data_IF_165601914782
#
_entry.id   IF_165601914782
#
_cell.length_a   1.000
_cell.length_b   1.000
_cell.length_c   1.000
_cell.angle_alpha   90.00
_cell.angle_beta   90.00
_cell.angle_gamma   90.00
#
_symmetry.space_group_name_H-M   'P 1'
#
loop_
_entity.id
_entity.type
_entity.pdbx_description
1 polymer ?
#
# COMPACT_ATOMS: atom_id res chain seq x y z
N UNK A 1 9.20 -3.20 -13.43
CA UNK A 1 7.83 -3.55 -14.21
C UNK A 1 8.91 -4.47 -15.33
N UNK A 2 9.68 -5.01 -15.40
CA UNK A 2 10.59 -6.01 -16.36
C UNK A 2 10.25 -5.33 -17.40
N UNK A 3 10.10 -4.50 -18.57
CA UNK A 3 9.76 -4.19 -19.53
C UNK A 3 11.11 -3.71 -20.52
N UNK A 4 10.66 -3.87 -21.71
CA UNK A 4 11.52 -3.64 -22.53
C UNK A 4 11.66 -2.05 -22.34
N UNK A 5 12.77 -1.59 -22.09
CA UNK A 5 13.56 0.19 -22.18
C UNK A 5 13.49 0.30 -20.61
N UNK A 6 12.53 0.18 -19.98
CA UNK A 6 12.60 0.42 -18.05
C UNK A 6 14.25 0.68 -17.73
N UNK A 7 15.09 -0.01 -18.32
CA UNK A 7 16.54 0.82 -17.39
C UNK A 7 17.27 1.68 -18.07
N UNK A 8 16.45 2.25 -19.07
CA UNK A 8 17.28 3.46 -20.20
C UNK A 8 17.12 4.48 -19.86
N UNK A 9 16.83 4.89 -18.53
CA UNK A 9 16.78 6.57 -18.67
C UNK A 9 15.80 7.59 -18.65
N UNK A 10 14.50 7.15 -19.48
CA UNK A 10 13.87 8.17 -20.35
C UNK A 10 13.93 9.32 -19.39
N UNK A 11 13.44 10.18 -19.62
CA UNK A 11 12.88 11.53 -19.55
C UNK A 11 11.11 11.13 -19.42
N UNK A 12 10.50 11.74 -18.54
CA UNK A 12 9.07 10.82 -18.21
C UNK A 12 8.93 9.48 -17.42
N UNK A 13 10.42 8.72 -17.18
CA UNK A 13 9.86 7.69 -16.49
C UNK A 13 10.04 7.93 -15.11
N UNK A 14 9.29 7.96 -13.68
CA UNK A 14 9.52 8.33 -13.01
C UNK A 14 9.26 7.34 -11.27
N UNK A 15 9.91 6.89 -10.77
CA UNK A 15 9.14 5.91 -9.67
C UNK A 15 8.79 6.57 -8.84
N UNK A 16 7.21 5.64 -8.54
CA UNK A 16 5.98 6.14 -7.88
C UNK A 16 6.33 7.17 -6.42
N UNK A 17 7.04 6.39 -5.67
CA UNK A 17 7.85 6.99 -4.63
C UNK A 17 8.98 8.48 -4.72
N UNK A 18 9.58 8.44 -5.53
CA UNK A 18 10.00 9.43 -6.39
C UNK A 18 8.97 10.35 -6.72
N UNK A 19 8.14 10.35 -7.67
CA UNK A 19 7.16 11.17 -7.86
C UNK A 19 6.57 11.60 -6.69
N UNK A 20 5.61 11.19 -5.62
CA UNK A 20 5.23 11.26 -4.61
C UNK A 20 6.02 12.28 -3.74
N UNK A 21 6.99 11.72 -3.67
CA UNK A 21 8.22 12.58 -2.77
C UNK A 21 8.17 14.08 -3.11
N UNK A 22 8.21 14.69 -4.82
CA UNK A 22 8.93 15.71 -5.10
C UNK A 22 7.49 16.21 -5.31
N UNK A 23 6.10 16.10 -5.32
CA UNK A 23 5.00 16.48 -5.22
C UNK A 23 5.12 17.20 -3.47
N UNK A 24 5.04 16.33 -2.61
CA UNK A 24 5.18 16.65 -1.25
C UNK A 24 6.26 17.41 -1.00
N UNK A 25 7.28 17.69 -1.80
CA UNK A 25 8.23 18.84 -1.59
C UNK A 25 7.96 20.21 -2.31
N UNK A 26 6.80 20.59 -2.71
CA UNK A 26 5.93 21.03 -3.59
C UNK A 26 6.29 22.10 -5.15
N UNK A 27 6.66 19.91 -6.13
CA UNK A 27 7.35 20.62 -6.96
C UNK A 27 6.73 19.64 -8.10
N UNK A 28 6.33 19.95 -9.32
CA UNK A 28 5.75 19.18 -10.42
C UNK A 28 6.89 18.16 -11.00
N UNK A 29 7.09 16.84 -10.84
CA UNK A 29 8.39 16.24 -11.26
C UNK A 29 8.62 16.09 -12.71
N UNK A 30 7.18 16.66 -13.68
CA UNK A 30 7.60 16.72 -14.95
C UNK A 30 6.79 17.71 -15.44
N UNK A 31 6.76 18.84 -15.44
CA UNK A 31 6.34 20.01 -15.95
C UNK A 31 5.77 20.27 -17.07
N UNK A 32 6.16 19.99 -18.06
CA UNK A 32 5.95 19.82 -19.59
C UNK A 32 4.91 18.69 -19.84
N UNK A 33 4.82 17.57 -18.80
CA UNK A 33 3.93 16.41 -19.30
C UNK A 33 2.32 16.68 -18.58
N UNK A 34 1.45 16.04 -19.40
CA UNK A 34 0.27 16.03 -19.21
C UNK A 34 -0.50 15.46 -18.86
N UNK A 35 0.06 14.00 -20.15
CA UNK A 35 -0.71 12.77 -19.82
C UNK A 35 0.25 12.02 -18.98
N UNK A 36 -0.47 11.20 -18.05
CA UNK A 36 0.15 10.14 -17.08
C UNK A 36 -0.36 9.01 -17.09
N UNK A 37 0.30 7.74 -17.06
CA UNK A 37 0.38 6.96 -16.89
C UNK A 37 0.68 6.16 -15.27
N UNK A 38 -0.07 5.67 -14.77
CA UNK A 38 0.46 4.74 -13.18
C UNK A 38 0.34 3.32 -13.31
N UNK A 39 1.23 2.31 -13.27
CA UNK A 39 1.26 0.79 -12.96
C UNK A 39 0.95 0.70 -12.12
N UNK A 40 0.18 -0.32 -10.93
CA UNK A 40 0.01 -0.38 -10.30
C UNK A 40 -1.09 -0.62 -9.79
N UNK A 41 -1.66 -0.88 -8.49
CA UNK A 41 -3.10 -1.11 -7.80
C UNK A 41 -2.95 -0.95 -6.34
N UNK A 42 -2.18 -0.84 -5.75
CA UNK A 42 -2.41 -0.61 -4.59
C UNK A 42 -2.37 0.73 -3.97
N UNK A 43 -2.15 1.52 -2.62
CA UNK A 43 -2.19 2.75 -2.28
C UNK A 43 -1.72 3.70 -2.93
N UNK A 44 -0.02 3.40 -3.15
CA UNK A 44 0.83 4.54 -3.56
C UNK A 44 0.36 4.80 -5.28
N UNK A 45 -0.49 3.37 -5.61
CA UNK A 45 -0.50 3.66 -7.30
C UNK A 45 -1.59 4.80 -7.04
N UNK A 46 -2.97 4.62 -6.24
CA UNK A 46 -3.83 5.67 -5.96
C UNK A 46 -3.52 7.12 -5.54
N UNK A 47 -2.27 6.53 -4.65
CA UNK A 47 -1.90 8.13 -4.10
C UNK A 47 -1.10 8.95 -5.92
N UNK A 48 -0.56 8.18 -6.51
CA UNK A 48 0.12 8.75 -7.51
C UNK A 48 -0.88 9.12 -8.77
N UNK A 49 -2.16 8.20 -8.75
CA UNK A 49 -3.42 9.33 -9.88
C UNK A 49 -3.95 10.47 -9.37
N UNK A 50 -4.12 9.85 -7.85
CA UNK A 50 -5.31 11.43 -7.55
C UNK A 50 -3.95 12.22 -7.42
N UNK A 51 -2.87 12.59 -6.97
CA UNK A 51 -1.57 13.91 -6.19
C UNK A 51 -1.52 14.11 -7.96
N UNK A 52 -1.35 13.73 -9.23
CA UNK A 52 -1.60 13.79 -11.12
C UNK A 52 -2.32 15.26 -10.91
N UNK A 53 -3.39 15.11 -10.91
CA UNK A 53 -4.86 16.09 -10.66
C UNK A 53 -4.00 17.07 -9.79
N UNK A 54 -3.99 17.10 -8.80
CA UNK A 54 -3.11 17.91 -7.58
C UNK A 54 -2.15 19.10 -8.42
N UNK A 55 -1.10 18.56 -8.93
CA UNK A 55 0.27 19.38 -9.97
C UNK A 55 -0.29 19.65 -11.18
N UNK A 56 -1.77 19.87 -11.66
CA UNK A 56 -2.33 20.15 -13.07
C UNK A 56 -2.60 19.10 -14.19
N UNK A 57 -2.09 17.80 -13.73
CA UNK A 57 -2.37 16.90 -14.97
C UNK A 57 -3.72 16.49 -15.00
N UNK A 58 -4.26 16.54 -16.33
CA UNK A 58 -5.52 16.32 -16.66
C UNK A 58 -5.87 14.97 -16.95
N UNK A 59 -5.04 14.36 -17.85
CA UNK A 59 -5.21 12.91 -18.51
C UNK A 59 -4.23 11.86 -17.55
N UNK A 60 -5.29 11.34 -17.14
CA UNK A 60 -4.77 10.34 -15.84
C UNK A 60 -5.18 9.30 -15.91
N UNK A 61 -4.09 8.04 -15.99
CA UNK A 61 -4.77 6.32 -16.25
C UNK A 61 -4.17 5.87 -15.78
N UNK A 62 -5.27 4.54 -14.88
CA UNK A 62 -4.09 3.43 -14.29
C UNK A 62 -4.22 2.39 -14.86
N UNK A 63 -2.91 1.81 -15.15
CA UNK A 63 -2.67 0.42 -15.77
C UNK A 63 -2.66 -0.54 -14.31
N UNK A 64 -3.56 -1.98 -14.97
CA UNK A 64 -3.53 -2.79 -13.81
C UNK A 64 -3.86 -4.15 -14.42
N UNK A 65 -2.97 -4.89 -13.83
CA UNK A 65 -2.71 -6.37 -14.50
C UNK A 65 -4.12 -7.72 -14.18
N UNK A 66 -5.02 -7.01 -13.34
CA UNK A 66 -5.81 -7.98 -12.81
C UNK A 66 -6.90 -6.84 -12.74
N UNK A 67 -8.03 -7.76 -11.90
CA UNK A 67 -9.61 -6.48 -12.42
C UNK A 67 -9.74 -6.09 -10.43
N UNK A 68 -10.26 -4.93 -10.65
CA UNK A 68 -11.09 -4.65 -9.35
C UNK A 68 -10.99 -4.85 -8.60
N UNK A 69 -11.43 -6.33 -8.25
CA UNK A 69 -11.53 -6.99 -6.80
C UNK A 69 -10.69 -7.17 -6.61
N UNK A 70 -9.38 -8.04 -6.91
CA UNK A 70 -8.11 -8.38 -6.82
C UNK A 70 -7.15 -6.52 -6.52
N UNK A 71 -7.42 -6.05 -6.29
CA UNK A 71 -7.17 -4.86 -6.14
C UNK A 71 -6.01 -4.74 -4.81
N UNK A 72 -5.15 -4.26 -4.38
CA UNK A 72 -4.73 -4.36 -2.85
C UNK A 72 -4.92 -2.98 -1.74
N UNK A 73 -5.79 -2.17 -3.04
CA UNK A 73 -5.81 -0.35 -2.84
C UNK A 73 -7.04 -0.24 -1.78
N UNK A 74 -7.05 0.42 -1.13
CA UNK A 74 -8.69 0.37 -0.19
C UNK A 74 -9.46 0.28 -1.09
N UNK A 75 -10.70 0.03 -0.73
CA UNK A 75 -11.91 0.09 -1.93
C UNK A 75 -12.34 2.07 -1.53
N UNK A 76 -12.58 2.28 -0.57
CA UNK A 76 -12.66 4.14 -0.99
C UNK A 76 -11.62 4.47 -1.54
N UNK A 77 -10.03 4.68 -1.29
CA UNK A 77 -9.47 5.25 -2.49
C UNK A 77 -9.55 4.58 -4.14
N UNK A 78 -9.85 3.65 -4.37
CA UNK A 78 -10.11 3.47 -5.56
C UNK A 78 -11.56 3.86 -6.15
N UNK A 79 -12.72 4.09 -5.46
CA UNK A 79 -14.09 4.78 -5.44
C UNK A 79 -13.55 6.00 -5.79
N UNK A 80 -12.70 6.98 -4.78
CA UNK A 80 -12.43 8.00 -4.93
C UNK A 80 -11.90 8.70 -6.48
N UNK A 81 -10.94 7.63 -6.21
CA UNK A 81 -9.62 8.11 -7.80
C UNK A 81 -11.09 7.95 -8.84
N UNK A 82 -12.26 6.93 -9.00
CA UNK A 82 -12.55 7.03 -9.36
C UNK A 82 -13.82 7.79 -10.45
N UNK A 83 -14.45 8.68 -9.21
CA UNK A 83 -14.69 9.96 -8.96
C UNK A 83 -14.19 11.34 -9.64
N UNK A 84 -12.65 11.39 -8.91
CA UNK A 84 -12.02 12.10 -9.43
C UNK A 84 -11.70 12.54 -11.21
N UNK A 85 -12.01 10.71 -11.46
CA UNK A 85 -12.16 11.04 -12.86
C UNK A 85 -10.44 10.23 -13.85
N UNK A 86 -9.75 9.42 -12.70
CA UNK A 86 -8.98 8.53 -13.12
C UNK A 86 -9.64 6.95 -14.17
N UNK A 87 -8.89 7.09 -15.41
CA UNK A 87 -9.29 6.17 -16.39
C UNK A 87 -8.54 4.63 -15.81
N UNK A 88 -9.85 3.83 -15.58
CA UNK A 88 -8.97 2.51 -15.41
C UNK A 88 -8.74 1.59 -16.69
N UNK A 89 -7.51 1.62 -16.20
CA UNK A 89 -7.05 0.18 -17.60
C UNK A 89 -7.03 -1.29 -16.65
N UNK A 90 -7.52 -2.37 -16.78
CA UNK A 90 -7.87 -3.14 -16.02
C UNK A 90 -7.64 -4.41 -16.66
N UNK A 91 -6.84 -5.43 -16.41
CA UNK A 91 -6.69 -6.22 -17.07
C UNK A 91 -5.69 -6.45 -17.83
N UNK A 92 -4.75 -4.91 -18.07
CA UNK A 92 -3.64 -4.76 -18.38
C UNK A 92 -2.33 -4.78 -17.85
N UNK A 93 -1.74 -4.97 -18.99
CA UNK A 93 -0.19 -5.19 -18.43
C UNK A 93 0.36 -4.16 -19.18
N UNK A 94 1.98 -3.19 -18.98
CA UNK A 94 2.79 -2.93 -20.02
C UNK A 94 3.89 -4.15 -20.30
N UNK A 95 4.11 -3.64 -21.76
CA UNK A 95 4.65 -4.57 -22.32
C UNK A 95 6.08 -4.08 -22.81
N UNK A 96 5.89 -2.82 -22.95
CA UNK A 96 7.05 -1.63 -23.66
C UNK A 96 6.81 -0.27 -23.67
N UNK A 97 8.20 0.40 -23.42
CA UNK A 97 8.10 1.67 -23.03
C UNK A 97 8.59 2.59 -24.38
N UNK A 98 7.33 3.04 -24.90
CA UNK A 98 7.48 3.99 -26.28
C UNK A 98 8.77 5.36 -25.97
N UNK A 99 9.81 5.74 -27.00
CA UNK A 99 10.06 6.73 -26.62
C UNK A 99 10.02 7.18 -27.80
N UNK A 100 11.17 8.79 -27.93
CA UNK A 100 10.96 9.27 -28.70
C UNK A 100 12.24 10.73 -28.15
N UNK A 101 13.13 10.46 -28.74
CA UNK A 101 14.84 11.42 -28.33
C UNK A 101 14.92 11.14 -26.37
N UNK A 102 14.91 10.13 -26.04
CA UNK A 102 14.69 9.71 -25.01
C UNK A 102 13.92 10.07 -24.02
N UNK A 103 13.05 10.47 -24.90
CA UNK A 103 11.45 10.96 -23.73
C UNK A 103 10.58 10.00 -23.64
N UNK A 104 9.84 9.46 -22.84
CA UNK A 104 8.65 8.49 -22.92
C UNK A 104 7.48 9.73 -23.46
N UNK A 105 7.07 8.73 -24.77
CA UNK A 105 6.22 9.49 -25.49
C UNK A 105 4.57 7.85 -25.44
N UNK A 106 4.82 7.02 -24.77
CA UNK A 106 3.81 6.23 -24.84
C UNK A 106 4.29 4.74 -23.94
N UNK A 107 3.67 4.18 -23.87
CA UNK A 107 3.49 2.65 -23.45
C UNK A 107 2.77 1.68 -23.99
N UNK A 108 3.31 0.75 -24.68
CA UNK A 108 2.76 -0.85 -25.39
C UNK A 108 2.42 -1.30 -23.98
N UNK A 109 1.17 -1.69 -23.94
CA UNK A 109 0.15 -2.76 -23.25
C UNK A 109 -0.04 -3.79 -23.84
N UNK A 110 -0.49 -5.23 -23.01
CA UNK A 110 -1.26 -6.04 -23.22
C UNK A 110 -2.34 -6.77 -22.75
N UNK A 111 -2.98 -7.29 -23.44
CA UNK A 111 -4.44 -7.56 -22.41
C UNK A 111 -4.23 -8.42 -21.88
N UNK A 112 -4.41 -9.35 -20.48
CA UNK A 112 -4.49 -10.07 -19.43
C UNK A 112 -5.68 -10.66 -19.39
N UNK A 113 -6.17 -12.02 -18.77
CA UNK A 113 -7.14 -12.69 -18.39
C UNK A 113 -6.45 -13.20 -17.10
N UNK A 114 -7.87 -13.73 -16.10
CA UNK A 114 -7.46 -14.42 -15.12
C UNK A 114 -7.48 -15.69 -14.87
N UNK A 115 -6.35 -16.60 -15.23
CA UNK A 115 -6.07 -17.53 -14.61
C UNK A 115 -6.66 -18.26 -13.05
N UNK A 116 -5.45 -18.93 -12.70
CA UNK A 116 -6.02 -19.99 -11.28
C UNK A 116 -5.44 -18.91 -10.52
N UNK A 117 -6.09 -19.09 -9.37
CA UNK A 117 -5.99 -18.46 -7.77
C UNK A 117 -4.72 -19.10 -7.49
N UNK A 118 -3.75 -17.93 -7.32
CA UNK A 118 -2.71 -17.76 -6.57
C UNK A 118 -2.88 -18.55 -4.87
N UNK A 119 -1.80 -18.72 -3.97
CA UNK A 119 -2.16 -19.27 -2.43
C UNK A 119 -2.34 -17.94 -1.60
N UNK A 120 -2.08 -16.55 -2.47
CA UNK A 120 -2.88 -15.79 -2.09
C UNK A 120 -4.50 -15.71 -1.61
N UNK A 121 -5.17 -16.61 -2.34
CA UNK A 121 -6.28 -16.14 -3.16
C UNK A 121 -6.30 -15.39 -4.69
N UNK A 122 -5.37 -15.16 -5.17
CA UNK A 122 -5.32 -13.67 -6.15
C UNK A 122 -5.10 -14.57 -7.73
N UNK A 123 -6.12 -14.33 -8.09
CA UNK A 123 -5.92 -14.97 -9.41
C UNK A 123 -4.24 -14.05 -10.35
N UNK A 124 -3.90 -15.51 -10.84
CA UNK A 124 -2.47 -15.26 -11.96
C UNK A 124 -2.72 -14.83 -12.88
N UNK A 125 -2.94 -13.33 -13.20
CA UNK A 125 -2.95 -12.63 -14.91
C UNK A 125 -2.06 -13.71 -15.70
N UNK A 126 -2.54 -13.73 -16.92
CA UNK A 126 -1.99 -14.32 -18.23
C UNK A 126 -2.27 -13.57 -19.38
N UNK A 127 -0.78 -13.25 -20.01
CA UNK A 127 -1.19 -12.24 -21.38
C UNK A 127 -2.21 -12.93 -22.51
N UNK A 128 -2.59 -12.39 -23.02
CA UNK A 128 -3.43 -12.87 -24.71
C UNK A 128 -2.96 -12.22 -25.42
N UNK A 129 -2.00 -13.45 -26.32
CA UNK A 129 -1.04 -12.95 -27.28
C UNK A 129 -2.14 -12.11 -28.26
N UNK A 130 -1.21 -11.15 -29.28
CA UNK A 130 -2.11 -10.37 -30.46
C UNK A 130 -2.94 -9.40 -29.75
N UNK A 131 -3.09 -9.00 -28.47
CA UNK A 131 -3.63 -7.72 -28.19
C UNK A 131 -3.05 -6.66 -27.62
N UNK A 132 -2.21 -6.52 -28.15
CA UNK A 132 -1.03 -5.42 -27.90
C UNK A 132 -1.96 -3.66 -28.18
N UNK A 133 -1.83 -2.92 -27.62
CA UNK A 133 -2.18 -1.85 -27.79
C UNK A 133 -1.31 -0.44 -27.46
N UNK A 134 -1.28 0.47 -27.78
CA UNK A 134 -0.53 1.82 -26.78
C UNK A 134 -1.55 2.97 -26.25
N UNK A 135 -1.20 3.01 -24.93
CA UNK A 135 -1.78 4.31 -24.34
C UNK A 135 -0.60 5.40 -24.49
N UNK A 136 -1.10 7.01 -25.19
CA UNK A 136 0.15 7.60 -24.80
C UNK A 136 0.49 8.46 -23.76
N UNK A 137 1.17 8.50 -23.29
CA UNK A 137 1.84 9.45 -21.96
C UNK A 137 2.79 10.33 -22.47
N UNK A 138 3.14 11.09 -21.43
CA UNK A 138 4.04 12.15 -21.45
C UNK A 138 4.88 11.23 -19.98
N UNK A 139 4.26 10.86 -18.69
CA UNK A 139 4.84 10.43 -17.58
C UNK A 139 4.35 8.91 -17.28
N UNK A 140 5.30 8.80 -17.39
CA UNK A 140 4.71 6.71 -16.97
C UNK A 140 5.59 6.65 -15.52
N UNK A 141 4.55 6.18 -14.84
CA UNK A 141 5.09 6.04 -13.14
C UNK A 141 4.25 4.15 -12.88
N UNK A 142 5.81 3.85 -12.07
CA UNK A 142 5.82 1.91 -11.76
C UNK A 142 5.32 2.75 -10.60
N UNK A 143 4.19 1.91 -10.07
CA UNK A 143 4.14 2.03 -8.57
C UNK A 143 3.80 0.51 -8.55
N UNK A 144 4.67 -0.47 -8.85
CA UNK A 144 4.37 -2.28 -8.53
C UNK A 144 4.73 -2.73 -7.13
N UNK A 145 5.06 -1.54 -5.78
CA UNK A 145 6.02 -1.87 -4.76
C UNK A 145 7.34 -1.87 -4.56
N UNK A 146 7.64 -1.78 -3.86
CA UNK A 146 9.42 -1.17 -3.02
C UNK A 146 9.92 -3.29 -2.50
N UNK A 147 10.86 -2.54 -2.30
CA UNK A 147 11.92 -3.94 -1.55
C UNK A 147 12.92 -3.18 -0.86
N UNK A 148 13.51 -4.03 -0.01
CA UNK A 148 14.84 -3.61 0.98
C UNK A 148 15.95 -3.48 0.32
N UNK A 149 16.63 -2.27 0.11
CA UNK A 149 17.85 -1.97 -0.91
C UNK A 149 19.03 -2.17 0.18
N UNK A 150 20.00 -3.73 0.01
CA UNK A 150 20.96 -3.91 -0.03
C UNK A 150 22.21 -3.75 -0.31
N UNK A 151 22.40 -2.50 -1.07
CA UNK A 151 23.32 -2.07 -1.14
C UNK A 151 24.08 -1.38 -0.58
N UNK A 152 24.36 -1.07 0.91
CA UNK A 152 24.95 -0.43 2.07
C UNK A 152 25.63 -1.48 2.68
N UNK A 153 25.25 -3.04 2.85
CA UNK A 153 26.00 -4.53 2.99
C UNK A 153 27.23 -4.65 1.99
N UNK A 154 28.04 -4.08 3.30
CA UNK A 154 29.92 -4.71 2.38
C UNK A 154 29.70 -5.89 1.74
N UNK A 155 28.87 -7.21 2.33
CA UNK A 155 28.38 -8.47 2.15
C UNK A 155 27.47 -8.97 2.89
N UNK A 156 26.63 -9.21 1.42
CA UNK A 156 25.08 -9.80 1.90
C UNK A 156 24.76 -10.97 2.40
N UNK A 157 26.19 -11.35 2.60
CA UNK A 157 26.42 -13.22 3.57
C UNK A 157 26.62 -12.87 4.55
N UNK A 158 26.43 -11.60 5.08
CA UNK A 158 26.54 -11.68 6.77
C UNK A 158 25.16 -11.89 7.65
N UNK A 159 24.17 -11.40 6.89
CA UNK A 159 23.05 -11.73 6.93
C UNK A 159 22.11 -12.54 6.70
N UNK A 160 21.23 -13.00 7.45
CA UNK A 160 20.11 -13.64 6.80
C UNK A 160 19.24 -13.19 5.71
N UNK A 161 18.79 -13.36 5.00
CA UNK A 161 17.54 -12.87 4.12
C UNK A 161 16.60 -13.25 3.33
N UNK A 162 15.39 -13.51 3.66
CA UNK A 162 14.33 -13.97 3.60
C UNK A 162 14.05 -13.99 2.12
N UNK A 163 13.27 -15.08 1.71
CA UNK A 163 12.94 -15.28 0.35
C UNK A 163 12.12 -14.43 -0.54
N UNK A 164 11.74 -13.32 0.45
CA UNK A 164 11.09 -12.16 0.28
C UNK A 164 12.14 -10.82 0.07
N UNK A 165 13.18 -11.31 0.22
CA UNK A 165 14.30 -9.70 -0.24
C UNK A 165 14.22 -9.53 0.87
N UNK A 166 13.80 -9.64 2.72
CA UNK A 166 13.54 -8.93 4.19
C UNK A 166 14.95 -9.42 4.73
N UNK A 167 15.14 -9.08 6.16
CA UNK A 167 16.17 -9.65 7.11
C UNK A 167 15.16 -10.41 7.33
N UNK A 168 15.97 -11.38 7.41
CA UNK A 168 15.42 -12.91 8.64
C UNK A 168 15.87 -12.30 9.89
N UNK A 169 14.27 -12.79 11.00
CA UNK A 169 14.84 -12.14 12.27
C UNK A 169 13.80 -13.53 13.08
N UNK A 170 14.45 -13.83 14.20
CA UNK A 170 13.56 -14.45 15.34
C UNK A 170 12.34 -13.64 15.50
N UNK A 171 10.96 -14.25 15.31
CA UNK A 171 9.81 -13.43 15.06
C UNK A 171 9.23 -13.13 16.53
N UNK A 172 10.12 -13.48 17.92
CA UNK A 172 9.62 -13.11 19.04
C UNK A 172 10.64 -11.81 19.48
N UNK A 173 11.62 -11.95 19.05
CA UNK A 173 12.73 -11.52 19.87
C UNK A 173 13.11 -10.39 18.66
N UNK A 174 12.57 -10.12 17.29
CA UNK A 174 13.55 -9.28 15.95
C UNK A 174 14.96 -9.31 15.81
N UNK A 175 15.51 -10.20 16.89
CA UNK A 175 16.93 -10.48 16.72
C UNK A 175 17.31 -11.06 15.27
N UNK A 176 18.53 -10.54 14.25
CA UNK A 176 18.67 -10.89 13.32
C UNK A 176 19.90 -12.09 13.30
N UNK A 177 20.58 -12.66 12.67
CA UNK A 177 21.67 -13.78 12.79
C UNK A 177 22.97 -13.13 13.48
N UNK A 178 23.32 -11.98 12.93
CA UNK A 178 23.91 -11.23 13.69
C UNK A 178 23.97 -10.57 14.74
N UNK A 179 24.73 -10.95 15.98
CA UNK A 179 24.43 -10.64 17.13
C UNK A 179 24.45 -9.03 17.88
N UNK A 180 23.78 -8.63 18.47
CA UNK A 180 23.07 -6.89 18.82
C UNK A 180 22.46 -6.33 17.45
N UNK A 181 22.44 -6.93 16.37
CA UNK A 181 21.38 -6.34 15.17
C UNK A 181 19.70 -7.00 15.31
N UNK A 182 19.15 -6.12 14.98
CA UNK A 182 17.76 -6.34 15.01
C UNK A 182 17.03 -5.67 13.77
N UNK A 183 16.01 -6.30 13.51
CA UNK A 183 15.13 -5.35 12.41
C UNK A 183 13.79 -5.63 12.94
N UNK A 184 12.95 -4.59 12.34
CA UNK A 184 11.17 -4.37 12.01
C UNK A 184 10.78 -3.59 10.73
N UNK A 185 9.42 -3.43 11.07
CA UNK A 185 8.76 -2.95 10.44
C UNK A 185 9.17 -2.97 8.50
N UNK A 186 8.61 -2.64 7.47
CA UNK A 186 8.70 -3.39 6.30
C UNK A 186 10.14 -3.89 5.94
N UNK A 187 11.25 -3.62 6.76
CA UNK A 187 12.75 -3.90 6.63
C UNK A 187 12.54 -5.83 6.86
N UNK A 188 11.77 -6.20 7.81
CA UNK A 188 11.23 -7.54 7.91
C UNK A 188 9.76 -7.98 7.46
N UNK A 189 9.01 -7.57 7.58
CA UNK A 189 7.63 -7.47 6.87
C UNK A 189 7.33 -7.99 5.37
N UNK A 190 8.23 -6.93 4.91
CA UNK A 190 8.06 -6.42 3.75
C UNK A 190 7.00 -5.38 3.65
N UNK A 191 6.49 -5.05 2.62
CA UNK A 191 5.49 -3.78 2.92
C UNK A 191 3.73 -3.87 3.67
N UNK A 192 3.57 -3.23 4.59
CA UNK A 192 2.71 -3.36 5.28
C UNK A 192 1.87 -1.96 5.82
N UNK A 193 1.15 -1.80 6.79
CA UNK A 193 0.74 -0.77 7.52
C UNK A 193 1.55 0.20 8.50
N UNK A 194 1.22 1.17 8.27
CA UNK A 194 2.27 2.10 9.22
C UNK A 194 1.90 1.85 10.59
N UNK A 195 0.55 1.45 11.40
CA UNK A 195 0.66 0.82 12.84
C UNK A 195 1.05 -0.16 13.22
N UNK A 196 1.50 -1.07 11.99
CA UNK A 196 2.32 -2.60 12.30
C UNK A 196 3.80 -2.34 12.33
N UNK A 197 4.25 -1.61 11.37
CA UNK A 197 5.92 -1.19 11.24
C UNK A 197 5.77 -0.48 13.22
N UNK A 198 5.27 0.71 13.26
CA UNK A 198 5.30 1.42 14.78
C UNK A 198 4.98 0.41 16.05
N UNK A 199 4.30 -0.56 15.90
CA UNK A 199 4.19 -1.74 16.68
C UNK A 199 5.50 -2.70 16.87
N UNK A 200 5.90 -2.94 15.81
CA UNK A 200 7.26 -3.56 15.50
C UNK A 200 8.56 -3.05 16.33
N UNK A 201 8.29 -1.52 15.91
CA UNK A 201 9.42 -0.98 16.10
C UNK A 201 9.34 -0.48 17.67
N UNK A 202 8.24 -1.01 18.12
CA UNK A 202 8.22 -0.48 19.96
C UNK A 202 8.89 -2.09 20.21
N UNK A 203 8.28 -2.90 19.70
CA UNK A 203 8.51 -4.28 20.63
C UNK A 203 10.22 -4.36 20.61
N UNK A 204 10.71 -4.42 19.43
CA UNK A 204 12.20 -4.14 19.12
C UNK A 204 12.90 -3.62 20.29
N UNK A 205 12.23 -2.51 20.17
CA UNK A 205 12.79 -1.36 21.18
C UNK A 205 13.41 -2.28 22.72
N UNK A 206 12.13 -2.65 22.70
CA UNK A 206 12.00 -3.46 24.21
C UNK A 206 12.91 -4.47 24.46
N UNK A 207 13.06 -5.43 22.92
CA UNK A 207 14.51 -6.33 22.91
C UNK A 207 15.96 -5.79 22.85
N UNK A 208 16.40 -4.99 22.21
CA UNK A 208 17.17 -3.67 22.40
C UNK A 208 17.80 -3.88 23.96
N UNK A 209 16.57 -3.06 24.39
CA UNK A 209 16.97 -2.39 26.03
C UNK A 209 17.71 -3.99 26.81
N UNK A 210 16.53 -4.97 26.42
CA UNK A 210 17.08 -6.29 27.70
C UNK A 210 18.85 -6.79 27.17
N UNK A 211 18.78 -6.82 25.51
CA UNK A 211 20.15 -7.19 25.14
C UNK A 211 20.94 -6.17 25.59
N UNK A 212 20.78 -4.78 25.71
CA UNK A 212 22.26 -3.97 26.27
C UNK A 212 22.00 -3.82 27.95
N UNK A 213 21.40 -4.50 28.71
CA UNK A 213 21.37 -4.54 29.82
C UNK A 213 21.61 -6.14 30.46
N UNK A 214 22.57 -6.77 29.53
CA UNK A 214 22.81 -8.30 29.26
C UNK A 214 21.91 -9.14 29.55
N UNK A 215 20.74 -9.00 29.65
CA UNK A 215 19.71 -10.42 29.38
C UNK A 215 19.52 -10.68 28.31
N UNK A 216 18.57 -11.70 28.15
CA UNK A 216 18.67 -12.48 26.88
C UNK A 216 17.13 -12.05 26.25
N UNK A 217 17.32 -11.31 25.11
CA UNK A 217 16.13 -10.98 24.59
C UNK A 217 14.95 -11.59 24.47
N UNK A 218 13.16 -11.61 25.31
CA UNK A 218 12.36 -12.32 25.01
C UNK A 218 11.16 -12.23 24.62
N UNK A 219 10.28 -12.97 24.15
CA UNK A 219 8.50 -12.26 24.33
C UNK A 219 8.30 -11.71 25.65
N UNK A 220 7.67 -10.61 25.46
CA UNK A 220 6.72 -10.26 26.96
C UNK A 220 5.64 -11.31 27.15
N UNK A 221 5.05 -11.33 28.45
CA UNK A 221 3.83 -11.88 28.88
C UNK A 221 2.57 -11.35 27.58
N UNK A 222 2.38 -10.36 27.86
CA UNK A 222 1.39 -9.58 27.21
C UNK A 222 1.51 -10.03 25.80
N UNK A 223 2.55 -9.89 24.93
CA UNK A 223 2.67 -10.55 23.79
C UNK A 223 2.66 -12.14 23.25
N UNK A 224 2.92 -12.64 23.97
CA UNK A 224 2.21 -14.10 24.55
C UNK A 224 0.85 -14.34 24.82
N UNK A 225 0.33 -13.60 25.50
CA UNK A 225 -1.21 -13.34 25.43
C UNK A 225 -1.73 -13.25 24.23
N UNK A 226 -1.49 -12.16 23.40
CA UNK A 226 -1.32 -11.72 21.95
C UNK A 226 -2.08 -12.89 21.09
N UNK A 227 -0.83 -13.64 21.39
CA UNK A 227 -0.80 -15.06 20.46
C UNK A 227 -1.13 -16.02 20.72
N UNK A 228 -1.28 -16.19 21.51
CA UNK A 228 -2.48 -17.48 22.41
C UNK A 228 -3.68 -16.85 21.77
N UNK A 229 -4.04 -15.67 22.24
CA UNK A 229 -5.77 -15.26 21.77
C UNK A 229 -6.16 -15.49 20.60
N UNK A 230 -4.99 -15.52 19.62
CA UNK A 230 -4.79 -15.79 17.62
C UNK A 230 -5.01 -16.99 17.64
N UNK A 231 -4.50 -18.01 18.21
CA UNK A 231 -4.31 -19.47 18.08
C UNK A 231 -5.66 -19.88 18.93
N UNK A 232 -6.34 -19.55 19.83
CA UNK A 232 -7.36 -19.68 19.81
C UNK A 232 -8.76 -19.26 19.10
N UNK A 233 -8.54 -18.65 18.65
CA UNK A 233 -9.49 -17.65 17.60
C UNK A 233 -10.60 -17.15 18.57
N UNK A 234 -10.10 -16.52 19.53
CA UNK A 234 -11.17 -15.69 20.47
C UNK A 234 -12.00 -14.41 19.54
N UNK A 235 -11.79 -14.70 18.44
CA UNK A 235 -12.16 -13.37 17.79
C UNK A 235 -12.45 -13.91 15.94
N UNK A 236 -13.48 -13.80 15.50
CA UNK A 236 -13.84 -14.02 14.42
C UNK A 236 -14.53 -12.32 13.59
N UNK A 237 -13.89 -12.20 12.79
CA UNK A 237 -13.98 -10.97 12.08
C UNK A 237 -15.05 -11.10 11.01
N UNK A 238 -15.90 -12.09 10.93
CA UNK A 238 -17.04 -12.54 10.11
C UNK A 238 -18.25 -13.00 10.90
N UNK A 239 -17.73 -12.98 12.70
CA UNK A 239 -19.18 -13.05 13.36
C UNK A 239 -20.13 -12.22 12.92
N UNK A 240 -21.36 -12.09 12.60
CA UNK A 240 -22.35 -11.67 12.20
C UNK A 240 -23.00 -11.01 14.08
N UNK A 241 -22.50 -10.52 14.92
CA UNK A 241 -22.92 -10.18 15.93
C UNK A 241 -24.25 -9.08 16.06
N UNK A 242 -24.87 -8.47 14.93
CA UNK A 242 -26.11 -7.93 15.06
C UNK A 242 -25.44 -6.64 15.26
N UNK A 243 -26.33 -5.67 15.21
CA UNK A 243 -25.95 -3.86 15.46
C UNK A 243 -27.15 -3.90 16.78
N UNK A 244 -26.31 -3.46 17.79
CA UNK A 244 -27.26 -3.59 18.91
C UNK A 244 -27.94 -1.84 19.04
N UNK A 245 -27.75 -1.18 17.95
CA UNK A 245 -28.35 0.05 18.25
C UNK A 245 -29.25 0.52 16.77
N UNK A 246 -30.31 1.23 17.28
CA UNK A 246 -31.11 1.82 16.36
C UNK A 246 -30.88 3.15 15.82
N UNK A 247 -29.71 3.48 15.49
CA UNK A 247 -29.15 4.82 15.05
C UNK A 247 -28.35 4.44 14.15
N UNK A 248 -28.46 5.20 12.55
CA UNK A 248 -27.67 5.09 11.20
C UNK A 248 -26.36 5.44 11.63
N UNK A 249 -25.18 5.19 11.30
CA UNK A 249 -24.17 5.75 11.06
C UNK A 249 -24.71 6.99 10.17
N UNK A 250 -23.61 8.11 10.47
CA UNK A 250 -23.48 9.59 9.99
C UNK A 250 -21.83 9.27 8.96
N UNK A 251 -22.14 9.65 7.77
CA UNK A 251 -21.26 9.77 6.86
C UNK A 251 -20.59 10.77 6.54
N UNK A 252 -19.31 11.00 6.55
CA UNK A 252 -18.77 12.08 6.57
C UNK A 252 -19.13 12.52 5.06
N UNK A 253 -18.58 13.71 4.69
CA UNK A 253 -18.73 14.46 3.82
C UNK A 253 -17.62 15.29 3.22
N UNK A 254 -17.11 14.35 1.84
CA UNK A 254 -15.68 15.24 1.20
C UNK A 254 -16.50 16.01 0.40
N UNK A 255 -14.97 17.04 0.69
CA UNK A 255 -15.78 17.93 -1.01
C UNK A 255 -15.81 17.31 -2.23
N UNK A 256 -16.76 17.87 -2.77
CA UNK A 256 -17.05 17.62 -4.62
C UNK A 256 -15.89 16.61 -5.34
N UNK A 257 -15.72 16.14 -6.08
CA UNK A 257 -14.70 15.34 -7.05
C UNK A 257 -14.14 16.49 -7.72
N UNK A 258 -15.00 17.46 -8.26
CA UNK A 258 -14.44 18.26 -9.53
C UNK A 258 -13.74 19.44 -8.73
N UNK A 259 -13.77 18.99 -7.32
CA UNK A 259 -13.01 20.33 -7.15
C UNK A 259 -11.43 19.79 -6.04
N UNK A 260 -12.26 18.34 -4.98
CA UNK A 260 -11.13 18.19 -4.17
C UNK A 260 -9.56 17.57 -4.89
N UNK A 261 -9.94 16.82 -6.77
CA UNK A 261 -8.91 16.86 -7.12
C UNK A 261 -7.36 17.62 -7.57
N UNK A 262 -7.99 18.57 -7.50
CA UNK A 262 -7.65 20.04 -7.86
C UNK A 262 -6.38 21.00 -6.77
N UNK A 263 -6.74 20.58 -5.20
CA UNK A 263 -6.72 21.06 -4.37
C UNK A 263 -5.87 19.94 -3.53
N UNK A 264 -5.32 20.51 -2.77
CA UNK A 264 -4.38 19.98 -1.39
C UNK A 264 -4.77 20.24 -0.11
N UNK A 265 -5.97 21.02 -0.15
CA UNK A 265 -6.72 21.50 1.28
C UNK A 265 -7.42 20.02 1.81
N UNK A 266 -7.55 20.09 2.62
CA UNK A 266 -8.31 18.98 3.76
C UNK A 266 -9.82 18.83 3.20
N UNK A 267 -9.75 17.23 2.87
CA UNK A 267 -10.99 17.10 1.32
C UNK A 267 -12.18 16.74 2.39
N UNK A 268 -12.43 16.41 3.80
CA UNK A 268 -13.16 15.89 4.56
C UNK A 268 -13.77 17.55 5.43
N UNK A 269 -14.14 17.21 5.22
CA UNK A 269 -15.55 18.49 5.72
C UNK A 269 -15.81 18.43 7.36
N UNK A 270 -15.31 17.19 7.90
CA UNK A 270 -15.87 16.46 9.12
C UNK A 270 -16.91 16.49 9.57
N UNK A 271 -17.60 16.88 10.72
CA UNK A 271 -18.98 16.27 11.00
C UNK A 271 -19.31 17.99 11.65
N UNK A 272 -20.46 18.03 11.26
CA UNK A 272 -21.26 19.51 11.96
C UNK A 272 -21.55 19.10 13.64
N UNK A 273 -21.60 19.86 14.85
CA UNK A 273 -21.85 19.13 16.32
C UNK A 273 -22.82 18.41 15.89
N UNK A 274 -23.72 18.72 16.09
CA UNK A 274 -25.16 17.66 16.14
C UNK A 274 -24.91 16.44 15.38
N UNK A 275 -24.42 16.44 14.36
CA UNK A 275 -23.88 14.81 13.73
C UNK A 275 -22.70 13.98 14.79
N UNK A 276 -21.77 15.31 14.88
CA UNK A 276 -20.36 14.73 15.45
C UNK A 276 -21.27 14.02 17.14
N UNK A 277 -21.76 14.71 17.77
CA UNK A 277 -22.49 14.36 19.31
C UNK A 277 -23.60 13.16 18.75
N UNK A 278 -24.24 13.17 17.96
CA UNK A 278 -25.16 12.03 17.43
C UNK A 278 -24.17 10.78 17.55
N UNK A 279 -23.14 10.79 16.65
CA UNK A 279 -22.47 9.68 16.37
C UNK A 279 -21.37 9.41 17.90
N UNK A 280 -21.12 10.15 18.26
CA UNK A 280 -20.49 9.79 19.65
C UNK A 280 -21.40 9.35 20.73
N UNK A 281 -22.36 9.23 20.56
CA UNK A 281 -23.69 8.65 21.38
C UNK A 281 -23.96 7.87 20.93
N UNK A 282 -23.14 7.32 19.70
CA UNK A 282 -23.53 5.96 19.20
C UNK A 282 -22.86 4.92 19.57
N UNK A 283 -23.66 3.73 20.56
CA UNK A 283 -23.46 2.64 21.05
C UNK A 283 -22.90 1.84 19.95
N UNK A 284 -21.21 1.75 19.94
CA UNK A 284 -20.26 0.94 19.18
C UNK A 284 -19.93 -0.54 19.88
N UNK A 285 -20.91 -0.80 20.52
CA UNK A 285 -20.58 -2.39 21.68
C UNK A 285 -19.09 -1.48 22.35
N UNK A 286 -19.15 -1.23 23.33
CA UNK A 286 -18.32 -1.61 24.25
C UNK A 286 -18.83 -3.03 25.00
N UNK A 287 -18.33 -4.12 24.29
CA UNK A 287 -18.09 -4.85 25.48
C UNK A 287 -17.09 -5.18 26.51
N UNK A 288 -17.54 -5.49 28.26
CA UNK A 288 -17.10 -6.17 29.17
C UNK A 288 -16.87 -7.57 28.80
N UNK A 289 -15.24 -7.70 28.16
CA UNK A 289 -15.04 -9.17 29.01
C UNK A 289 -15.03 -9.86 30.08
N UNK A 290 -15.91 -10.74 30.12
CA UNK A 290 -16.13 -11.41 31.15
C UNK A 290 -15.51 -12.57 31.13
N UNK A 291 -14.28 -13.06 31.78
CA UNK A 291 -13.42 -14.32 31.54
C UNK A 291 -13.99 -15.00 33.28
N UNK A 292 -14.78 -15.95 33.01
CA UNK A 292 -14.94 -16.79 33.88
C UNK A 292 -14.35 -18.26 32.97
N UNK A 293 -13.21 -18.79 34.49
CA UNK A 293 -12.54 -20.12 34.59
C UNK A 293 -13.54 -21.17 34.76
N UNK A 294 -14.19 -21.97 33.83
CA UNK A 294 -14.91 -23.25 34.35
C UNK A 294 -13.75 -24.57 35.10
N UNK A 295 -13.79 -24.46 35.90
CA UNK A 295 -12.94 -25.74 36.83
C UNK A 295 -13.28 -27.23 35.85
#
# INVERSE_FOLDING_TARGET
MGVKGEDMGYRGFIPGVKYLLDINNGEDPYPEGKKVVVVGGGNVAMDCVRSSFRVGKPDVHLVYRRTKKEMPADPVEIHEAEEEGVEFHYLCNPSRILEKEGKVVGVECIRMELGEPDASGRRRPVPVPGSEFVIETDILIPAIGQAVDFSFLEKKGDFAITKWNTFEVDQETFETNVPGVFSAGDCETGPDVLVRACGNGKRAAWKIDEYLRGEKPKARMSEKFVKFFGDVKVYDRNENVGFLGDRARHLLRPMAPEVRKWTFDEVEEGFRTDEAIAEASRCLRCYRIGMIAVG
#
